data_IF_197615955113
#
_entry.id   IF_197615955113
#
_cell.length_a   1.000
_cell.length_b   1.000
_cell.length_c   1.000
_cell.angle_alpha   90.00
_cell.angle_beta   90.00
_cell.angle_gamma   90.00
#
_symmetry.space_group_name_H-M   'P 1'
#
loop_
_entity.id
_entity.type
_entity.pdbx_description
1 polymer ?
#
# COMPACT_ATOMS: atom_id res chain seq x y z
N UNK A 1 30.37 -9.44 27.27
CA UNK A 1 28.73 -10.73 26.81
C UNK A 1 28.72 -9.58 25.53
N UNK A 2 29.18 -9.61 24.49
CA UNK A 2 28.22 -8.90 23.42
C UNK A 2 26.48 -9.61 23.19
N UNK A 3 25.72 -8.81 23.29
CA UNK A 3 24.03 -9.24 22.62
C UNK A 3 24.27 -9.08 21.39
N UNK A 4 24.53 -10.02 20.30
CA UNK A 4 24.49 -10.04 19.17
C UNK A 4 22.86 -8.92 18.89
N UNK A 5 23.07 -8.03 17.73
CA UNK A 5 21.94 -7.62 17.42
C UNK A 5 20.57 -8.87 16.51
N UNK A 6 19.24 -8.60 16.87
CA UNK A 6 18.56 -9.62 16.62
C UNK A 6 18.61 -9.50 15.03
N UNK A 7 18.78 -11.10 14.35
CA UNK A 7 18.76 -10.99 12.78
C UNK A 7 17.83 -11.05 12.42
N UNK A 8 17.31 -10.04 11.51
CA UNK A 8 16.05 -9.85 10.84
C UNK A 8 15.74 -11.18 10.22
N UNK A 9 14.93 -11.80 10.32
CA UNK A 9 14.78 -13.43 9.84
C UNK A 9 14.01 -13.24 8.24
N UNK A 10 15.17 -13.21 7.39
CA UNK A 10 14.81 -12.72 5.63
C UNK A 10 13.86 -14.98 5.45
N UNK A 11 12.66 -14.11 4.32
CA UNK A 11 12.34 -15.57 4.14
C UNK A 11 12.74 -15.41 2.45
N UNK A 12 13.07 -16.83 1.91
CA UNK A 12 13.54 -16.62 0.59
C UNK A 12 12.29 -17.93 0.12
N UNK A 13 12.07 -18.07 -1.43
CA UNK A 13 11.09 -18.56 -2.16
C UNK A 13 12.68 -19.57 -2.52
N UNK A 14 12.25 -21.15 -2.20
CA UNK A 14 12.87 -22.19 -2.34
C UNK A 14 13.25 -21.70 -4.56
N UNK A 15 14.94 -22.84 -4.21
CA UNK A 15 14.97 -22.45 -5.59
C UNK A 15 14.62 -23.20 -6.83
N UNK A 16 14.06 -24.59 -6.81
CA UNK A 16 12.74 -24.66 -7.46
C UNK A 16 11.30 -24.29 -7.09
N UNK A 17 10.98 -23.49 -7.56
CA UNK A 17 9.75 -22.85 -7.03
C UNK A 17 8.65 -23.29 -7.88
N UNK A 18 7.67 -23.59 -7.58
CA UNK A 18 6.61 -24.28 -7.87
C UNK A 18 5.62 -23.36 -7.20
N UNK A 19 4.45 -22.90 -8.74
CA UNK A 19 3.70 -21.80 -9.32
C UNK A 19 2.51 -22.48 -9.90
N UNK A 20 1.93 -22.24 -8.55
CA UNK A 20 0.34 -22.71 -9.24
C UNK A 20 -0.79 -21.30 -10.54
N UNK A 21 -0.88 -21.59 -11.32
CA UNK A 21 -1.24 -20.61 -12.32
C UNK A 21 -2.41 -21.06 -12.65
N UNK A 22 -3.77 -20.08 -12.36
CA UNK A 22 -5.30 -20.81 -12.83
C UNK A 22 -5.57 -19.16 -13.13
N UNK A 23 -6.65 -20.03 -14.82
CA UNK A 23 -6.73 -19.18 -15.57
C UNK A 23 -8.53 -19.33 -15.54
N UNK A 24 -9.06 -18.26 -14.72
CA UNK A 24 -10.61 -18.11 -15.00
C UNK A 24 -11.32 -18.34 -16.27
N UNK A 25 -12.33 -17.81 -16.15
CA UNK A 25 -13.40 -17.34 -17.20
C UNK A 25 -12.42 -16.15 -17.78
N UNK A 26 -12.01 -16.63 -19.31
CA UNK A 26 -11.43 -16.09 -20.45
C UNK A 26 -12.10 -14.66 -21.68
N UNK A 27 -13.19 -14.76 -20.73
CA UNK A 27 -14.45 -13.98 -22.36
C UNK A 27 -14.02 -12.92 -22.00
N UNK A 28 -13.82 -12.44 -23.16
CA UNK A 28 -13.18 -11.10 -23.58
C UNK A 28 -11.96 -10.37 -22.57
N UNK A 29 -11.05 -11.66 -21.93
CA UNK A 29 -9.70 -11.60 -21.90
C UNK A 29 -8.62 -12.20 -22.47
N UNK A 30 -7.81 -11.81 -22.83
CA UNK A 30 -6.80 -12.23 -23.89
C UNK A 30 -5.76 -12.62 -22.36
N UNK A 31 -5.79 -13.71 -21.72
CA UNK A 31 -4.74 -14.63 -20.60
C UNK A 31 -3.38 -14.73 -21.67
N UNK A 32 -3.38 -15.27 -22.81
CA UNK A 32 -2.04 -15.71 -23.46
C UNK A 32 -0.97 -15.04 -22.71
N UNK A 33 -1.22 -13.82 -22.58
CA UNK A 33 0.11 -12.88 -22.65
C UNK A 33 0.61 -12.82 -21.06
N UNK A 34 -0.47 -13.63 -20.18
CA UNK A 34 0.13 -13.45 -19.01
C UNK A 34 0.62 -14.95 -18.70
N UNK A 35 0.25 -15.98 -19.51
CA UNK A 35 0.91 -17.07 -19.61
C UNK A 35 2.35 -16.77 -20.53
N UNK A 36 2.51 -16.22 -21.05
CA UNK A 36 3.74 -16.17 -21.72
C UNK A 36 4.47 -15.39 -20.85
N UNK A 37 4.37 -14.71 -20.40
CA UNK A 37 4.98 -13.95 -18.77
C UNK A 37 5.62 -14.81 -17.72
N UNK A 38 4.79 -15.71 -17.37
CA UNK A 38 4.89 -16.89 -17.00
C UNK A 38 6.16 -17.80 -17.11
N UNK A 39 5.67 -18.45 -18.37
CA UNK A 39 6.49 -19.14 -19.05
C UNK A 39 8.01 -18.30 -19.43
N UNK A 40 8.09 -17.06 -19.46
CA UNK A 40 10.09 -16.14 -19.68
C UNK A 40 10.41 -16.81 -18.22
N UNK A 41 10.11 -17.03 -17.42
CA UNK A 41 10.47 -17.63 -16.07
C UNK A 41 11.54 -18.71 -16.43
N UNK A 42 11.21 -19.55 -17.13
CA UNK A 42 11.93 -20.67 -17.91
C UNK A 42 11.71 -22.10 -17.15
N UNK A 43 13.39 -22.84 -17.27
CA UNK A 43 12.57 -24.16 -16.44
C UNK A 43 13.36 -23.87 -14.84
N UNK A 44 13.09 -22.96 -13.95
CA UNK A 44 13.90 -23.13 -12.68
C UNK A 44 12.73 -23.21 -11.66
N UNK A 45 11.66 -22.62 -12.50
CA UNK A 45 9.79 -22.56 -12.12
C UNK A 45 9.37 -23.28 -12.55
N UNK A 46 9.37 -24.49 -11.53
CA UNK A 46 7.88 -25.48 -11.95
C UNK A 46 6.30 -25.11 -11.70
N UNK A 47 5.70 -24.49 -13.33
CA UNK A 47 4.57 -24.42 -13.40
C UNK A 47 3.76 -24.99 -13.44
N UNK A 48 2.57 -25.31 -12.75
CA UNK A 48 1.48 -25.81 -13.62
C UNK A 48 0.20 -24.79 -13.95
N UNK A 49 -0.68 -25.27 -14.95
CA UNK A 49 -1.75 -23.75 -15.63
C UNK A 49 -2.46 -24.82 -15.22
N UNK A 50 -3.94 -24.60 -14.88
CA UNK A 50 -5.14 -24.70 -14.93
C UNK A 50 -6.19 -23.89 -15.72
N UNK A 51 -6.36 -23.95 -16.73
CA UNK A 51 -7.38 -23.44 -17.74
C UNK A 51 -8.99 -23.77 -17.43
N UNK A 52 -9.40 -23.02 -16.97
CA UNK A 52 -10.97 -23.20 -16.45
C UNK A 52 -11.28 -24.53 -15.52
N UNK A 53 -10.38 -24.28 -14.64
CA UNK A 53 -10.80 -25.65 -13.83
C UNK A 53 -12.02 -25.56 -13.03
N UNK A 54 -12.77 -26.95 -13.13
CA UNK A 54 -13.48 -27.20 -12.02
C UNK A 54 -13.61 -26.58 -10.38
N UNK A 55 -14.21 -26.55 -9.59
CA UNK A 55 -14.26 -26.49 -7.88
C UNK A 55 -13.73 -27.29 -7.57
N UNK A 56 -14.07 -28.52 -7.88
CA UNK A 56 -13.89 -29.81 -7.33
C UNK A 56 -12.04 -30.22 -7.83
N UNK A 57 -11.67 -30.03 -8.84
CA UNK A 57 -10.19 -29.96 -9.25
C UNK A 57 -9.78 -28.93 -8.19
N UNK A 58 -10.00 -27.57 -8.30
CA UNK A 58 -8.91 -26.26 -8.19
C UNK A 58 -9.04 -26.54 -6.35
N UNK A 59 -10.00 -27.48 -5.70
CA UNK A 59 -10.27 -27.70 -4.08
C UNK A 59 -8.74 -28.60 -4.10
N UNK A 60 -8.92 -30.19 -5.00
CA UNK A 60 -8.13 -31.39 -5.22
C UNK A 60 -6.23 -31.01 -5.12
N UNK A 61 -6.19 -29.42 -5.97
CA UNK A 61 -4.91 -29.47 -5.86
C UNK A 61 -4.45 -28.54 -5.32
N UNK A 62 -5.31 -27.21 -4.53
CA UNK A 62 -4.62 -26.38 -3.58
C UNK A 62 -4.39 -27.78 -2.00
N UNK A 63 -5.25 -28.66 -2.33
CA UNK A 63 -4.90 -29.10 -0.84
C UNK A 63 -3.75 -30.36 -1.09
N UNK A 64 -3.87 -30.81 -1.91
CA UNK A 64 -3.07 -32.21 -2.13
C UNK A 64 -1.31 -31.61 -2.67
N UNK A 65 -1.20 -31.08 -3.47
CA UNK A 65 0.16 -30.05 -3.40
C UNK A 65 0.65 -28.92 -2.84
N UNK A 66 2.27 -28.85 -3.04
CA UNK A 66 2.69 -27.55 -2.34
C UNK A 66 2.97 -26.62 -3.30
N UNK A 67 2.48 -25.89 -3.06
CA UNK A 67 2.69 -24.53 -3.55
C UNK A 67 3.29 -23.01 -3.25
N UNK A 68 4.39 -22.83 -3.59
CA UNK A 68 4.89 -21.51 -3.48
C UNK A 68 4.15 -19.78 -3.80
N UNK A 69 4.20 -20.14 -4.74
CA UNK A 69 3.30 -19.09 -5.71
C UNK A 69 2.47 -19.38 -5.84
N UNK A 70 0.62 -18.87 -5.72
CA UNK A 70 -0.45 -19.04 -6.77
C UNK A 70 -1.01 -17.83 -7.41
N UNK A 71 -1.30 -17.96 -8.54
CA UNK A 71 -1.69 -16.95 -9.41
C UNK A 71 -2.86 -17.24 -10.39
N UNK A 72 -3.39 -15.88 -10.24
CA UNK A 72 -4.99 -15.61 -10.63
C UNK A 72 -5.10 -14.90 -11.58
N UNK A 73 -5.39 -15.40 -13.04
CA UNK A 73 -6.61 -14.24 -13.75
C UNK A 73 -7.36 -14.59 -14.79
N UNK A 74 -8.42 -13.56 -14.76
CA UNK A 74 -9.69 -13.77 -15.66
C UNK A 74 -10.38 -13.35 -14.62
N UNK A 75 -11.94 -12.87 -14.87
CA UNK A 75 -13.04 -12.23 -13.87
C UNK A 75 -12.86 -12.48 -12.63
N UNK A 76 -13.10 -11.60 -11.64
CA UNK A 76 -13.53 -11.17 -10.47
C UNK A 76 -14.67 -10.16 -10.18
N UNK A 77 -15.15 -10.53 -8.71
CA UNK A 77 -16.32 -9.39 -8.90
C UNK A 77 -16.10 -9.28 -7.00
N UNK A 78 -16.23 -8.18 -6.68
CA UNK A 78 -16.41 -7.79 -5.42
C UNK A 78 -18.20 -7.58 -4.85
N UNK A 79 -18.30 -7.57 -3.59
CA UNK A 79 -20.09 -7.05 -3.53
C UNK A 79 -19.45 -5.73 -3.00
N UNK A 80 -20.69 -4.78 -2.89
CA UNK A 80 -20.47 -3.28 -2.86
C UNK A 80 -20.15 -3.10 -1.87
N UNK A 81 -20.24 -4.03 -0.32
CA UNK A 81 -19.28 -3.47 0.45
C UNK A 81 -17.93 -4.20 0.80
N UNK A 82 -16.85 -4.13 0.08
CA UNK A 82 -15.72 -4.62 -0.05
C UNK A 82 -15.50 -5.74 0.62
N UNK A 83 -16.65 -6.57 1.48
CA UNK A 83 -15.87 -7.27 2.16
C UNK A 83 -15.84 -8.75 1.79
N UNK A 84 -16.76 -8.71 0.69
CA UNK A 84 -16.35 -10.63 -0.18
C UNK A 84 -16.43 -10.22 -1.64
N UNK A 85 -15.61 -11.20 -1.79
CA UNK A 85 -14.21 -11.27 -3.37
C UNK A 85 -14.92 -12.25 -3.86
N UNK A 86 -15.65 -12.93 -5.72
CA UNK A 86 -15.71 -14.13 -5.99
C UNK A 86 -14.71 -13.68 -7.17
N UNK A 87 -14.32 -15.09 -7.54
CA UNK A 87 -13.73 -15.18 -8.77
C UNK A 87 -14.32 -16.44 -9.92
N UNK A 88 -14.83 -16.32 -11.02
CA UNK A 88 -14.62 -16.80 -11.74
C UNK A 88 -13.77 -17.55 -12.57
N UNK A 89 -13.80 -19.04 -11.99
CA UNK A 89 -12.81 -19.57 -12.35
C UNK A 89 -13.07 -20.90 -13.29
N UNK A 90 -14.27 -20.58 -13.89
CA UNK A 90 -14.57 -20.85 -15.32
C UNK A 90 -15.82 -20.37 -15.81
N UNK A 91 -16.55 -20.50 -17.05
CA UNK A 91 -17.46 -19.76 -17.63
C UNK A 91 -18.87 -20.48 -17.05
N UNK A 92 -18.97 -21.65 -16.00
CA UNK A 92 -20.19 -21.57 -15.70
C UNK A 92 -20.39 -21.49 -14.07
N UNK A 93 -18.59 -21.58 -13.39
CA UNK A 93 -18.61 -21.52 -12.05
C UNK A 93 -17.97 -20.20 -11.54
N UNK A 94 -18.11 -19.47 -10.30
CA UNK A 94 -17.60 -18.36 -9.77
C UNK A 94 -17.63 -19.31 -7.78
N UNK A 95 -16.25 -18.72 -7.77
CA UNK A 95 -16.35 -19.43 -6.15
C UNK A 95 -15.94 -17.75 -5.19
N UNK A 96 -16.28 -17.53 -4.50
CA UNK A 96 -15.95 -16.85 -3.48
C UNK A 96 -14.87 -17.37 -2.52
N UNK A 97 -13.83 -16.48 -2.70
CA UNK A 97 -12.39 -16.94 -1.53
C UNK A 97 -12.29 -17.26 -0.05
N UNK A 98 -13.50 -16.70 0.26
CA UNK A 98 -14.17 -17.62 2.19
C UNK A 98 -14.01 -18.78 2.01
N UNK A 99 -14.72 -19.23 0.65
CA UNK A 99 -15.10 -20.80 0.52
C UNK A 99 -13.91 -21.66 0.25
N UNK A 100 -12.58 -21.14 -0.18
CA UNK A 100 -11.31 -21.45 0.22
C UNK A 100 -10.51 -21.14 1.55
N UNK A 101 -11.17 -20.96 2.46
CA UNK A 101 -10.64 -20.34 3.39
C UNK A 101 -9.79 -21.38 4.29
N UNK A 102 -10.56 -22.87 4.17
CA UNK A 102 -9.00 -24.48 4.60
C UNK A 102 -8.06 -24.83 3.81
N UNK A 103 -8.48 -24.32 2.90
CA UNK A 103 -8.01 -24.85 1.04
C UNK A 103 -7.03 -23.98 0.96
N UNK A 104 -6.93 -22.93 1.06
CA UNK A 104 -5.98 -21.93 1.16
C UNK A 104 -5.17 -21.77 2.59
N UNK A 105 -5.41 -21.92 3.56
CA UNK A 105 -4.80 -21.90 5.01
C UNK A 105 -3.97 -23.27 4.51
N UNK A 106 -4.28 -24.41 4.34
CA UNK A 106 -4.03 -25.61 3.93
C UNK A 106 -2.43 -25.38 3.49
N UNK A 107 -2.70 -24.74 2.17
CA UNK A 107 -1.76 -24.44 1.00
C UNK A 107 -0.71 -23.57 1.84
N UNK A 108 -0.87 -22.44 2.40
CA UNK A 108 -0.13 -21.45 3.12
C UNK A 108 0.65 -22.56 4.43
N UNK A 109 -0.05 -23.13 4.81
CA UNK A 109 1.08 -24.59 5.48
C UNK A 109 1.98 -25.38 4.92
N UNK A 110 1.88 -25.01 4.02
CA UNK A 110 2.51 -26.31 3.00
C UNK A 110 3.32 -25.44 2.22
N UNK A 111 3.11 -24.21 2.50
CA UNK A 111 4.72 -23.14 1.56
C UNK A 111 4.20 -21.89 0.84
N UNK A 112 2.63 -22.18 0.39
CA UNK A 112 2.26 -20.47 -0.27
C UNK A 112 2.38 -19.04 0.66
N UNK A 113 3.19 -18.68 -0.22
CA UNK A 113 3.95 -17.39 0.25
C UNK A 113 3.40 -16.09 -0.31
N UNK A 114 3.04 -16.18 -1.37
CA UNK A 114 2.85 -14.98 -2.28
C UNK A 114 1.03 -15.34 -3.25
N UNK A 115 0.55 -14.53 -2.70
CA UNK A 115 -0.65 -14.88 -4.28
C UNK A 115 -0.36 -13.46 -5.09
N UNK A 116 -0.83 -13.81 -6.51
CA UNK A 116 -1.01 -12.81 -7.32
C UNK A 116 -2.58 -12.71 -7.83
N UNK A 117 -3.39 -11.91 -8.10
CA UNK A 117 -4.45 -11.79 -8.07
C UNK A 117 -5.08 -10.82 -9.50
N UNK A 118 -4.04 -10.74 -10.89
CA UNK A 118 -4.60 -10.22 -11.97
C UNK A 118 -5.68 -10.19 -12.66
N UNK A 119 -6.54 -9.52 -11.82
CA UNK A 119 -7.99 -9.73 -12.51
C UNK A 119 -8.25 -8.58 -11.25
N UNK A 120 -9.61 -7.94 -11.64
CA UNK A 120 -10.33 -6.42 -12.16
C UNK A 120 -10.74 -6.40 -10.23
N UNK A 121 -10.60 -5.61 -9.72
CA UNK A 121 -11.25 -5.70 -8.46
C UNK A 121 -10.81 -6.69 -7.27
N UNK A 122 -9.59 -6.04 -7.17
CA UNK A 122 -8.58 -7.37 -5.87
C UNK A 122 -8.64 -6.53 -4.43
N UNK A 123 -9.60 -5.25 -4.25
CA UNK A 123 -9.69 -4.62 -3.07
C UNK A 123 -10.46 -5.81 -2.15
N UNK A 124 -11.42 -6.03 -2.14
CA UNK A 124 -12.62 -7.03 -1.84
C UNK A 124 -11.83 -8.32 -1.90
N UNK A 125 -11.29 -9.09 -2.72
CA UNK A 125 -10.65 -10.04 -2.82
C UNK A 125 -9.34 -10.10 -1.92
N UNK A 126 -8.81 -8.96 -1.73
CA UNK A 126 -7.54 -8.59 -0.55
C UNK A 126 -8.04 -8.79 0.93
N UNK A 127 -9.24 -8.30 0.87
CA UNK A 127 -9.68 -8.32 2.51
C UNK A 127 -10.42 -9.27 2.79
N UNK A 128 -10.97 -10.52 2.01
CA UNK A 128 -11.47 -11.69 2.08
C UNK A 128 -10.26 -12.34 2.27
N UNK A 129 -8.75 -12.01 1.93
CA UNK A 129 -7.89 -12.70 1.98
C UNK A 129 -6.92 -12.43 3.43
N UNK A 130 -6.94 -11.34 4.07
CA UNK A 130 -6.69 -11.25 5.48
C UNK A 130 -6.25 -12.34 6.31
N UNK A 131 -7.61 -13.15 6.58
CA UNK A 131 -8.12 -13.95 7.46
C UNK A 131 -7.52 -15.31 6.87
N UNK A 132 -6.66 -15.07 5.83
CA UNK A 132 -5.96 -16.56 5.23
C UNK A 132 -4.39 -16.78 6.14
N UNK A 133 -4.10 -15.18 6.09
CA UNK A 133 -2.56 -14.90 6.93
C UNK A 133 -1.40 -15.50 5.43
N UNK A 134 -2.00 -15.18 4.52
CA UNK A 134 -0.99 -15.55 3.72
C UNK A 134 0.33 -14.29 3.31
N UNK A 135 1.44 -14.52 3.55
CA UNK A 135 2.56 -13.37 3.98
C UNK A 135 2.16 -12.29 3.10
N UNK A 136 2.26 -12.94 1.76
CA UNK A 136 1.72 -12.20 0.47
C UNK A 136 0.87 -11.86 -0.22
N UNK A 137 0.03 -10.75 -0.86
CA UNK A 137 -0.70 -10.76 -1.86
C UNK A 137 -0.62 -10.19 -2.90
N UNK A 138 -0.90 -10.30 -4.18
CA UNK A 138 -0.64 -8.74 -4.96
C UNK A 138 -2.52 -9.13 -5.46
N UNK A 139 -2.88 -7.37 -5.89
CA UNK A 139 -3.98 -7.46 -6.25
C UNK A 139 -3.72 -6.08 -7.47
N UNK A 140 -5.12 -5.85 -7.89
CA UNK A 140 -5.68 -4.67 -8.94
C UNK A 140 -6.40 -4.13 -8.04
N UNK A 141 -6.20 -2.54 -8.12
CA UNK A 141 -7.23 -1.96 -7.27
C UNK A 141 -8.96 -1.51 -7.29
N UNK A 142 -8.89 -1.55 -8.96
CA UNK A 142 -9.48 -0.64 -9.96
C UNK A 142 -9.95 -1.86 -10.87
N UNK A 143 -10.91 -1.74 -11.79
CA UNK A 143 -11.06 -2.67 -12.91
C UNK A 143 -9.77 -2.20 -13.65
N UNK A 144 -9.11 -2.91 -14.60
CA UNK A 144 -8.02 -2.41 -14.59
C UNK A 144 -7.81 -3.33 -16.01
N UNK A 145 -7.15 -2.34 -17.48
CA UNK A 145 -7.40 -2.40 -18.48
C UNK A 145 -6.11 -3.75 -18.82
N UNK A 146 -6.50 -4.65 -19.53
CA UNK A 146 -5.55 -5.99 -19.38
C UNK A 146 -4.15 -5.69 -19.74
N UNK A 147 -3.72 -4.95 -20.93
CA UNK A 147 -2.60 -4.10 -20.73
C UNK A 147 -1.86 -3.29 -19.60
N UNK A 148 -2.09 -3.17 -18.73
CA UNK A 148 -2.16 -2.66 -17.43
C UNK A 148 -1.29 -3.78 -16.46
N UNK A 149 -2.47 -4.78 -16.76
CA UNK A 149 -2.09 -6.06 -15.54
C UNK A 149 -0.92 -6.99 -16.29
N UNK A 150 -1.21 -6.80 -17.39
CA UNK A 150 -0.04 -7.58 -18.30
C UNK A 150 1.16 -7.21 -17.88
N UNK A 151 1.46 -5.50 -18.82
CA UNK A 151 2.72 -5.41 -18.57
C UNK A 151 3.31 -5.13 -16.83
N UNK A 152 2.56 -5.01 -16.05
CA UNK A 152 2.81 -5.15 -14.56
C UNK A 152 3.25 -6.33 -14.19
N UNK A 153 2.97 -7.33 -14.53
CA UNK A 153 2.82 -8.92 -14.35
C UNK A 153 4.48 -9.50 -14.74
N UNK A 154 4.50 -9.28 -16.16
CA UNK A 154 5.85 -8.84 -16.64
C UNK A 154 7.14 -8.45 -16.11
N UNK A 155 7.09 -6.79 -15.72
CA UNK A 155 7.64 -6.42 -14.98
C UNK A 155 8.24 -6.77 -13.76
N UNK A 156 7.56 -7.16 -13.15
CA UNK A 156 7.61 -7.96 -11.46
C UNK A 156 8.13 -9.01 -11.86
N UNK A 157 7.66 -10.00 -12.52
CA UNK A 157 8.00 -11.29 -12.04
C UNK A 157 10.11 -11.13 -12.95
N UNK A 158 9.73 -10.63 -14.27
CA UNK A 158 11.35 -10.07 -14.21
C UNK A 158 12.38 -9.51 -13.24
N UNK A 159 11.63 -8.48 -12.43
CA UNK A 159 12.40 -8.40 -11.43
C UNK A 159 12.48 -8.91 -10.30
N UNK A 160 11.97 -9.46 -10.23
CA UNK A 160 11.51 -10.67 -8.59
C UNK A 160 12.46 -11.74 -8.63
N UNK A 161 12.35 -12.23 -10.10
CA UNK A 161 13.10 -13.86 -10.40
C UNK A 161 14.81 -13.15 -10.11
N UNK A 162 14.88 -11.73 -10.22
CA UNK A 162 16.38 -11.75 -10.50
C UNK A 162 17.04 -11.66 -8.96
N UNK A 163 16.32 -11.94 -7.74
CA UNK A 163 16.70 -11.73 -6.37
C UNK A 163 16.77 -10.62 -5.52
N UNK A 164 15.75 -9.68 -6.24
CA UNK A 164 15.90 -8.40 -4.94
C UNK A 164 14.59 -8.42 -4.47
N UNK A 165 14.67 -8.27 -3.44
CA UNK A 165 13.32 -8.00 -2.81
C UNK A 165 12.10 -8.29 -3.10
N UNK A 166 10.87 -8.48 -2.52
CA UNK A 166 9.01 -8.14 -3.25
C UNK A 166 8.70 -6.81 -3.21
N UNK A 167 9.39 -6.41 -2.26
CA UNK A 167 9.04 -5.06 -2.18
C UNK A 167 9.41 -4.22 -3.32
N UNK A 168 10.62 -4.26 -3.52
CA UNK A 168 12.00 -3.53 -4.35
C UNK A 168 11.28 -3.55 -6.07
N UNK A 169 11.24 -5.46 -6.37
CA UNK A 169 10.36 -5.63 -7.67
C UNK A 169 9.26 -4.58 -7.90
N UNK A 170 7.84 -5.05 -6.79
CA UNK A 170 6.72 -4.38 -7.00
C UNK A 170 6.72 -3.07 -7.24
N UNK A 171 7.27 -2.27 -6.20
CA UNK A 171 7.79 -0.62 -6.34
C UNK A 171 8.65 -0.36 -8.21
N UNK A 172 9.48 -1.25 -8.23
CA UNK A 172 10.38 -0.64 -9.41
C UNK A 172 9.13 -1.36 -10.53
N UNK A 173 8.49 -2.16 -10.88
CA UNK A 173 7.19 -2.60 -11.65
C UNK A 173 6.18 -1.58 -11.58
N UNK A 174 5.71 -1.01 -11.08
CA UNK A 174 4.79 0.15 -11.03
C UNK A 174 5.47 1.20 -11.11
N UNK A 175 6.64 1.81 -10.77
CA UNK A 175 7.05 3.09 -11.30
C UNK A 175 7.40 2.85 -13.06
N UNK A 176 7.51 1.63 -13.23
CA UNK A 176 7.77 1.64 -14.85
C UNK A 176 6.41 1.58 -15.93
N UNK A 177 5.68 1.38 -15.23
CA UNK A 177 3.92 1.79 -15.93
C UNK A 177 3.34 2.96 -15.95
N UNK A 178 4.57 3.98 -15.57
CA UNK A 178 4.87 5.59 -16.06
C UNK A 178 3.98 5.67 -16.94
N UNK A 179 4.61 5.02 -18.03
CA UNK A 179 4.27 5.54 -20.08
C UNK A 179 2.55 5.18 -20.24
N UNK A 180 2.19 4.03 -19.62
CA UNK A 180 1.00 4.02 -19.63
C UNK A 180 0.19 5.30 -18.78
N UNK A 181 0.81 5.57 -17.84
CA UNK A 181 0.02 6.71 -17.17
C UNK A 181 -0.50 8.11 -17.93
N UNK A 182 0.70 8.23 -18.91
CA UNK A 182 0.56 9.15 -19.68
C UNK A 182 0.68 9.20 -21.22
N UNK A 183 0.12 8.25 -21.38
CA UNK A 183 -0.65 7.87 -22.70
C UNK A 183 -2.24 7.26 -22.85
N UNK A 184 -2.02 6.08 -21.91
CA UNK A 184 -3.70 5.78 -22.39
C UNK A 184 -4.69 5.69 -21.17
N UNK A 185 -3.85 5.30 -19.69
CA UNK A 185 -4.60 4.52 -18.75
C UNK A 185 -4.02 6.15 -17.66
N UNK A 186 -4.85 7.00 -17.35
CA UNK A 186 -4.45 7.23 -16.38
C UNK A 186 -4.52 6.75 -14.91
N UNK A 187 -3.38 7.31 -14.15
CA UNK A 187 -3.40 5.92 -12.93
C UNK A 187 -2.84 4.82 -12.99
N UNK A 188 -2.56 4.58 -13.67
CA UNK A 188 -1.68 3.13 -14.15
C UNK A 188 -0.78 2.74 -13.18
N UNK A 189 0.18 3.76 -12.78
CA UNK A 189 1.47 3.12 -11.84
C UNK A 189 0.40 3.25 -10.16
N UNK A 190 -0.94 3.42 -9.57
CA UNK A 190 -1.64 3.08 -8.66
C UNK A 190 -2.29 1.99 -8.29
N UNK A 191 -2.57 1.44 -9.67
CA UNK A 191 -3.66 0.19 -9.84
C UNK A 191 -3.17 -1.29 -8.84
N UNK A 192 -1.87 -1.80 -8.99
CA UNK A 192 -1.05 -2.61 -8.44
C UNK A 192 -1.60 -2.05 -7.18
N UNK A 193 -1.63 -3.17 -6.19
CA UNK A 193 -1.52 -3.09 -4.76
C UNK A 193 -0.92 -4.36 -4.08
N UNK A 194 -0.23 -3.97 -3.02
CA UNK A 194 0.42 -5.38 -2.25
C UNK A 194 -0.27 -5.34 -1.08
N UNK A 195 -0.89 -6.35 -0.37
CA UNK A 195 -1.65 -6.70 0.86
C UNK A 195 -0.61 -7.54 2.07
N UNK A 196 0.60 -7.04 2.76
CA UNK A 196 1.01 -7.79 3.73
C UNK A 196 0.34 -7.96 4.69
N UNK A 197 0.88 -9.52 5.36
CA UNK A 197 0.12 -9.85 6.68
C UNK A 197 1.43 -8.93 7.66
N UNK A 198 0.84 -8.66 8.51
CA UNK A 198 1.90 -7.97 9.59
C UNK A 198 3.25 -8.46 10.31
N UNK A 199 3.02 -9.69 10.39
CA UNK A 199 4.22 -10.73 10.63
C UNK A 199 4.90 -10.96 9.46
N UNK A 200 4.60 -10.97 8.46
CA UNK A 200 5.77 -11.77 7.35
C UNK A 200 6.43 -10.78 7.22
N UNK A 201 8.26 -11.66 6.59
CA UNK A 201 9.47 -11.17 6.83
C UNK A 201 9.62 -10.86 5.13
N UNK A 202 10.54 -10.07 4.81
CA UNK A 202 10.85 -9.86 3.88
C UNK A 202 11.20 -11.44 2.69
N UNK A 203 10.27 -11.09 1.67
CA UNK A 203 10.60 -12.05 1.03
C UNK A 203 11.58 -11.96 -0.46
N UNK A 204 12.29 -12.52 -0.68
CA UNK A 204 13.23 -12.51 -1.78
C UNK A 204 12.76 -14.06 -2.43
N UNK A 205 13.83 -13.59 -4.09
CA UNK A 205 13.52 -15.18 -4.44
C UNK A 205 15.36 -15.50 -4.83
N UNK A 206 15.01 -16.85 -4.24
CA UNK A 206 16.61 -17.71 -4.55
C UNK A 206 17.50 -17.84 -5.87
N UNK A 207 18.56 -17.15 -6.04
CA UNK A 207 18.99 -17.77 -7.45
C UNK A 207 19.52 -18.81 -6.96
N UNK A 208 19.95 -19.64 -6.23
CA UNK A 208 20.81 -20.68 -5.90
C UNK A 208 20.31 -21.50 -5.29
N UNK A 209 20.83 -22.90 -5.36
CA UNK A 209 20.15 -24.20 -4.30
C UNK A 209 20.19 -24.16 -3.21
N UNK A 210 21.15 -23.67 -2.72
CA UNK A 210 21.68 -23.63 -1.53
C UNK A 210 20.93 -22.60 -0.24
N UNK A 211 20.45 -21.76 -0.83
CA UNK A 211 19.42 -21.18 -0.18
C UNK A 211 20.43 -20.31 1.21
N UNK A 212 21.52 -19.53 1.11
CA UNK A 212 22.14 -18.99 1.50
C UNK A 212 22.73 -17.80 0.88
N UNK A 213 22.81 -16.43 1.83
CA UNK A 213 23.02 -15.54 0.23
C UNK A 213 24.31 -15.97 -0.15
N UNK A 214 24.38 -15.62 -1.44
CA UNK A 214 26.13 -15.54 -1.82
C UNK A 214 26.75 -13.66 -1.32
N UNK A 215 27.58 -14.68 0.05
CA UNK A 215 28.46 -13.58 0.16
C UNK A 215 29.74 -13.21 -0.40
N UNK A 216 29.25 -12.49 -1.81
CA UNK A 216 30.06 -11.69 -2.72
C UNK A 216 31.68 -11.40 -2.20
N UNK A 217 32.13 -12.43 -2.35
CA UNK A 217 33.80 -12.22 -2.63
C UNK A 217 34.19 -10.75 -1.51
N UNK A 218 34.68 -11.14 -0.23
CA UNK A 218 35.68 -10.53 0.50
C UNK A 218 37.30 -11.44 0.68
N UNK A 219 37.21 -12.80 0.31
CA UNK A 219 38.15 -13.35 0.44
C UNK A 219 38.90 -14.11 -0.31
N UNK A 220 39.89 -12.85 -1.02
CA UNK A 220 41.34 -13.61 -2.06
C UNK A 220 42.28 -12.44 -1.40
N UNK A 221 42.30 -11.30 -0.49
CA UNK A 221 42.87 -10.49 -0.33
C UNK A 221 44.14 -10.49 1.04
N UNK A 222 43.87 -11.51 1.37
CA UNK A 222 44.90 -12.32 2.51
C UNK A 222 46.42 -13.20 2.03
N UNK A 223 46.31 -13.70 0.98
CA UNK A 223 47.28 -14.12 0.89
C UNK A 223 48.91 -13.73 0.02
N UNK A 224 48.38 -12.30 0.27
CA UNK A 224 49.78 -11.42 -0.87
C UNK A 224 49.97 -10.31 0.57
N UNK A 225 49.80 -10.38 1.55
CA UNK A 225 50.70 -9.14 2.83
C UNK A 225 51.48 -9.86 3.81
N UNK A 226 51.68 -11.28 3.69
CA UNK A 226 52.80 -11.57 4.44
C UNK A 226 53.79 -11.09 4.46
N UNK A 227 54.67 -10.80 3.47
CA UNK A 227 55.77 -10.42 2.73
C UNK A 227 55.83 -8.89 3.12
N UNK A 228 55.18 -8.26 3.24
CA UNK A 228 54.93 -6.58 3.49
C UNK A 228 54.79 -6.57 5.12
N UNK A 229 54.13 -6.72 6.20
CA UNK A 229 53.84 -6.55 7.15
C UNK A 229 55.50 -7.12 8.17
N UNK A 230 56.72 -7.33 7.37
CA UNK A 230 57.95 -7.37 8.25
C UNK A 230 58.64 -6.23 7.91
N UNK A 231 58.35 -5.35 7.12
CA UNK A 231 59.53 -3.84 7.10
C UNK A 231 58.76 -2.64 7.77
N UNK A 232 57.19 -2.84 8.23
CA UNK A 232 56.91 -1.58 8.48
C UNK A 232 56.78 -1.68 10.32
N UNK A 233 57.14 -2.81 11.25
CA UNK A 233 57.49 -2.68 12.13
C UNK A 233 58.51 -2.30 12.74
N UNK A 234 59.97 -1.98 12.18
CA UNK A 234 60.92 -1.18 12.02
C UNK A 234 60.56 0.55 12.22
N UNK A 235 59.35 1.06 12.05
CA UNK A 235 59.32 2.46 11.21
C UNK A 235 58.23 2.85 12.60
N UNK A 236 57.15 1.93 13.41
CA UNK A 236 56.67 2.74 14.56
C UNK A 236 57.38 2.77 15.88
N UNK A 237 58.59 2.20 15.63
CA UNK A 237 59.45 1.99 17.40
C UNK A 237 59.89 3.32 17.52
N UNK A 238 60.13 4.28 16.10
CA UNK A 238 60.75 5.54 16.49
C UNK A 238 59.87 6.75 16.81
N UNK A 239 58.72 6.31 16.74
CA UNK A 239 57.54 7.64 16.81
C UNK A 239 57.02 7.61 18.08
N UNK A 240 56.84 6.19 18.64
CA UNK A 240 56.58 6.23 19.98
C UNK A 240 57.24 6.58 20.88
N UNK A 241 58.26 7.66 21.23
CA UNK A 241 58.70 8.39 22.33
C UNK A 241 58.61 10.03 22.29
N UNK A 242 57.31 10.29 21.24
CA UNK A 242 57.65 12.07 21.90
C UNK A 242 56.12 12.49 21.97
N UNK A 243 55.17 11.45 22.27
CA UNK A 243 53.74 12.02 22.71
C UNK A 243 53.82 10.99 24.02
N UNK A 244 54.53 11.13 24.86
CA UNK A 244 54.53 11.39 26.37
C UNK A 244 54.03 12.97 26.81
N UNK A 245 53.01 13.83 26.47
CA UNK A 245 53.00 14.39 27.88
C UNK A 245 51.73 15.18 27.22
N UNK A 246 50.58 14.87 27.74
CA UNK A 246 48.83 15.84 27.79
C UNK A 246 47.59 15.12 27.78
N UNK A 247 47.45 14.95 29.35
CA UNK A 247 45.75 14.46 29.12
C UNK A 247 44.70 15.57 29.22
N UNK A 248 44.07 15.81 28.32
CA UNK A 248 42.87 16.05 27.79
C UNK A 248 41.53 15.02 27.08
N UNK A 249 40.53 14.92 27.88
CA UNK A 249 39.69 14.11 27.68
C UNK A 249 38.77 14.22 26.24
N UNK A 250 38.30 13.67 25.38
CA UNK A 250 37.15 13.42 24.89
C UNK A 250 37.73 13.98 22.85
N UNK A 251 36.41 13.21 22.46
CA UNK A 251 36.61 12.71 21.08
C UNK A 251 37.58 12.16 20.34
N UNK A 252 37.58 10.68 20.01
CA UNK A 252 37.95 9.77 19.50
C UNK A 252 36.95 9.12 18.46
N UNK A 253 36.85 9.72 17.35
CA UNK A 253 35.92 9.51 15.91
C UNK A 253 37.31 8.78 15.33
N UNK A 254 36.74 7.32 14.94
CA UNK A 254 37.70 6.54 14.08
C UNK A 254 38.06 6.48 12.99
N UNK A 255 38.91 6.43 12.24
CA UNK A 255 39.44 6.99 10.85
C UNK A 255 39.15 6.57 9.45
N UNK A 256 37.62 6.32 9.24
CA UNK A 256 36.90 5.74 8.04
C UNK A 256 35.43 6.56 8.51
N UNK A 257 35.65 8.07 7.37
CA UNK A 257 34.63 8.36 6.36
C UNK A 257 32.94 8.83 7.14
N UNK A 258 33.04 7.99 8.52
CA UNK A 258 30.87 7.80 8.72
C UNK A 258 31.03 9.09 9.84
N UNK A 259 31.66 10.08 10.28
CA UNK A 259 31.61 11.10 11.05
C UNK A 259 30.45 12.05 10.53
N UNK A 260 30.54 12.31 8.83
CA UNK A 260 28.98 13.22 8.31
C UNK A 260 27.72 12.62 8.12
N UNK A 261 27.64 10.97 7.97
CA UNK A 261 26.46 10.11 8.13
C UNK A 261 25.85 10.06 9.29
N UNK A 262 26.31 9.91 10.25
CA UNK A 262 25.95 9.78 11.70
C UNK A 262 25.01 11.30 12.10
N UNK A 263 25.82 11.93 11.69
CA UNK A 263 26.07 13.78 12.23
C UNK A 263 24.67 14.18 11.41
N UNK A 264 24.64 13.37 10.53
CA UNK A 264 23.21 13.76 9.08
C UNK A 264 21.89 13.21 9.79
N UNK A 265 22.10 11.69 9.94
CA UNK A 265 21.13 11.21 10.44
C UNK A 265 20.53 11.49 11.95
N UNK A 266 21.48 11.81 12.93
CA UNK A 266 20.88 12.93 14.16
C UNK A 266 19.93 13.79 13.55
N UNK A 267 20.61 14.85 12.72
CA UNK A 267 20.13 16.07 12.53
C UNK A 267 18.37 16.02 11.92
N UNK A 268 18.51 14.73 10.63
CA UNK A 268 17.06 14.40 10.25
C UNK A 268 16.28 13.56 11.35
N UNK A 269 16.74 12.68 12.32
CA UNK A 269 15.70 12.10 13.01
C UNK A 269 15.01 13.08 13.89
N UNK A 270 16.11 14.21 14.46
CA UNK A 270 15.67 15.29 15.05
C UNK A 270 13.99 15.89 14.76
N UNK A 271 14.49 16.43 12.63
CA UNK A 271 13.23 17.19 12.29
C UNK A 271 12.55 15.84 12.10
N UNK A 272 12.25 14.85 11.85
CA UNK A 272 11.15 13.84 11.71
C UNK A 272 10.28 13.73 13.02
N UNK A 273 11.11 13.88 14.07
CA UNK A 273 10.39 14.14 15.85
C UNK A 273 9.39 15.55 15.94
N UNK A 274 9.82 16.40 15.16
CA UNK A 274 9.41 17.65 15.41
C UNK A 274 8.29 17.51 14.12
N UNK A 275 8.31 17.14 12.91
CA UNK A 275 7.02 17.10 12.15
C UNK A 275 6.34 15.91 12.63
N UNK A 276 6.97 14.70 13.15
CA UNK A 276 5.78 13.86 13.86
C UNK A 276 4.59 14.67 14.66
N UNK A 277 5.35 15.28 15.79
CA UNK A 277 4.76 15.42 16.92
C UNK A 277 4.18 17.21 16.24
N UNK A 278 4.33 17.96 15.33
CA UNK A 278 3.55 18.68 14.70
C UNK A 278 2.22 18.33 14.06
N UNK A 279 2.41 17.27 13.09
CA UNK A 279 1.23 16.25 12.56
C UNK A 279 0.47 16.56 13.57
N UNK A 280 0.99 15.01 14.68
CA UNK A 280 -0.11 15.20 15.75
C UNK A 280 -1.10 15.83 16.19
N UNK A 281 -0.45 17.22 16.62
CA UNK A 281 -0.80 18.25 17.09
C UNK A 281 -1.49 19.30 16.65
N UNK A 282 -1.52 19.21 15.08
CA UNK A 282 -2.10 19.70 14.08
C UNK A 282 -3.70 20.06 14.06
N UNK A 283 -4.22 21.68 14.62
CA UNK A 283 -5.40 21.69 14.44
C UNK A 283 -5.96 22.52 12.89
N UNK A 284 -5.20 22.57 11.82
CA UNK A 284 -5.68 23.43 10.47
C UNK A 284 -4.74 22.97 9.55
N UNK A 285 -5.12 23.40 8.43
CA UNK A 285 -4.55 22.51 7.32
C UNK A 285 -3.36 23.00 7.15
N UNK A 286 -3.59 24.33 7.15
CA UNK A 286 -2.32 25.21 7.00
C UNK A 286 -0.92 24.22 8.12
N UNK A 287 -1.30 24.32 9.06
CA UNK A 287 0.13 23.52 10.40
C UNK A 287 0.39 21.60 9.46
N UNK A 288 -0.29 21.76 9.15
CA UNK A 288 -0.25 20.12 7.92
C UNK A 288 0.79 20.68 6.67
N UNK A 289 0.46 21.64 6.01
CA UNK A 289 1.27 22.20 5.18
C UNK A 289 2.44 22.61 6.46
N UNK A 290 2.86 23.20 6.78
CA UNK A 290 3.85 23.70 7.70
C UNK A 290 4.69 22.45 8.01
N UNK A 291 4.47 21.67 8.20
CA UNK A 291 4.85 20.14 8.76
C UNK A 291 5.64 19.62 7.11
N UNK A 292 4.38 19.47 6.34
CA UNK A 292 4.68 18.82 4.43
C UNK A 292 5.83 20.08 4.28
N UNK A 293 6.22 21.19 4.36
CA UNK A 293 7.42 21.85 4.17
C UNK A 293 8.60 22.07 4.89
N UNK A 294 8.36 21.40 6.37
CA UNK A 294 9.62 20.99 7.10
C UNK A 294 10.23 19.72 6.49
N UNK A 295 8.96 18.69 6.12
CA UNK A 295 9.96 17.48 5.41
C UNK A 295 10.26 18.09 4.44
N UNK A 296 10.08 18.42 3.42
CA UNK A 296 10.69 18.84 1.88
C UNK A 296 11.64 19.60 2.01
N UNK A 297 12.05 20.87 3.42
CA UNK A 297 13.35 21.33 3.06
C UNK A 297 14.55 20.47 3.76
N UNK A 298 14.45 19.08 4.13
CA UNK A 298 15.31 18.17 4.18
C UNK A 298 15.27 16.91 3.02
N UNK A 299 14.65 17.10 2.23
CA UNK A 299 14.49 15.79 1.01
C UNK A 299 16.06 15.45 0.41
N UNK A 300 16.79 16.95 0.20
CA UNK A 300 18.22 17.21 -0.15
C UNK A 300 19.20 16.44 0.28
N UNK A 301 18.96 16.08 1.80
CA UNK A 301 20.36 15.57 2.94
C UNK A 301 19.59 14.08 2.88
N UNK A 302 18.10 13.98 3.05
CA UNK A 302 17.42 12.60 2.64
C UNK A 302 18.45 11.69 1.59
N UNK A 303 18.45 12.16 0.15
CA UNK A 303 18.79 11.59 -0.70
C UNK A 303 20.09 11.00 -1.06
N UNK A 304 20.86 11.76 0.38
CA UNK A 304 22.05 11.17 0.41
C UNK A 304 22.47 9.83 0.73
N UNK A 305 21.03 9.92 1.63
CA UNK A 305 21.21 8.20 2.46
C UNK A 305 20.87 7.28 1.71
N UNK A 306 21.22 5.88 2.06
CA UNK A 306 20.71 5.31 0.72
C UNK A 306 19.42 4.41 1.66
N UNK A 307 18.69 3.56 -0.13
CA UNK A 307 17.39 3.48 0.25
C UNK A 307 16.93 2.93 1.59
N UNK A 308 17.80 1.76 1.85
CA UNK A 308 18.12 0.95 2.91
C UNK A 308 17.74 1.67 4.51
N UNK A 309 18.25 2.87 4.58
CA UNK A 309 18.44 3.14 5.60
C UNK A 309 17.32 3.64 6.61
N UNK A 310 17.22 3.38 7.66
CA UNK A 310 16.02 3.49 8.23
C UNK A 310 15.57 4.85 8.33
N UNK A 311 16.22 5.87 8.23
CA UNK A 311 16.06 7.23 8.64
C UNK A 311 15.22 7.73 6.94
N UNK A 312 15.99 7.04 6.12
CA UNK A 312 15.09 7.62 4.77
C UNK A 312 13.51 6.56 4.55
N UNK A 313 13.44 5.55 5.55
CA UNK A 313 12.30 4.74 5.46
C UNK A 313 11.67 5.58 5.85
N UNK A 314 11.84 6.03 7.55
CA UNK A 314 10.88 6.83 8.31
C UNK A 314 10.66 8.32 7.58
N UNK A 315 11.27 8.99 6.91
CA UNK A 315 11.08 9.96 6.44
C UNK A 315 10.06 9.77 4.73
N UNK A 316 9.87 8.47 4.11
CA UNK A 316 8.87 8.23 3.10
C UNK A 316 7.42 7.98 3.73
N UNK A 317 7.51 6.93 5.15
CA UNK A 317 6.30 7.20 5.75
C UNK A 317 5.48 8.07 6.01
N UNK A 318 6.59 8.98 6.80
CA UNK A 318 5.90 10.48 7.63
C UNK A 318 5.45 11.07 6.20
N UNK A 319 5.93 11.29 5.08
CA UNK A 319 5.70 12.32 3.78
C UNK A 319 4.48 11.52 3.16
N UNK A 320 4.12 9.86 3.05
CA UNK A 320 3.21 9.21 2.41
C UNK A 320 2.32 9.61 4.16
N UNK A 321 2.26 9.62 4.91
CA UNK A 321 1.44 9.64 6.14
C UNK A 321 0.77 11.32 5.94
N UNK A 322 1.79 11.88 6.06
CA UNK A 322 1.16 13.55 5.64
C UNK A 322 0.24 14.65 4.63
N UNK A 323 1.44 13.73 3.22
CA UNK A 323 0.26 13.78 2.15
C UNK A 323 -1.49 13.10 2.15
N UNK A 324 -1.48 11.84 2.45
CA UNK A 324 -2.74 11.62 2.16
C UNK A 324 -3.48 12.15 3.39
N UNK A 325 -2.92 12.35 4.75
CA UNK A 325 -4.06 13.39 5.58
C UNK A 325 -3.91 14.75 4.83
N UNK A 326 -3.34 15.35 4.53
CA UNK A 326 -3.67 16.22 3.71
C UNK A 326 -4.54 16.67 2.90
N UNK A 327 -4.87 15.46 1.81
CA UNK A 327 -5.49 15.76 1.07
C UNK A 327 -7.41 15.26 1.43
N UNK A 328 -6.89 14.24 2.65
CA UNK A 328 -8.26 14.22 3.13
C UNK A 328 -8.95 15.59 3.65
N UNK A 329 -7.90 15.99 4.43
CA UNK A 329 -8.68 17.24 5.25
C UNK A 329 -9.04 18.25 4.11
N UNK A 330 -8.08 18.60 2.95
CA UNK A 330 -8.73 19.20 2.13
C UNK A 330 -10.18 18.81 1.31
N UNK A 331 -10.29 17.69 1.03
CA UNK A 331 -11.45 17.20 0.56
C UNK A 331 -12.66 17.29 1.51
N UNK A 332 -12.25 17.16 2.62
CA UNK A 332 -13.30 17.44 3.77
C UNK A 332 -13.41 18.88 4.01
N UNK A 333 -12.90 19.48 3.98
CA UNK A 333 -13.09 21.31 3.84
C UNK A 333 -13.83 21.81 2.73
N UNK A 334 -13.55 21.05 1.53
CA UNK A 334 -14.42 21.17 0.00
C UNK A 334 -15.88 20.69 0.63
N UNK A 335 -15.83 19.67 1.19
CA UNK A 335 -17.62 18.60 1.50
C UNK A 335 -17.99 20.00 2.24
N UNK A 336 -18.01 20.25 3.21
CA UNK A 336 -18.22 21.21 3.91
C UNK A 336 -18.69 22.98 3.11
N UNK A 337 -17.49 23.37 2.78
CA UNK A 337 -18.01 24.13 2.01
C UNK A 337 -19.03 23.92 0.87
N UNK A 338 -19.37 22.84 0.07
CA UNK A 338 -19.76 22.55 -0.94
C UNK A 338 -21.45 22.43 0.14
N UNK A 339 -21.29 21.72 1.04
CA UNK A 339 -23.09 21.67 1.88
C UNK A 339 -23.67 23.19 2.41
N UNK A 340 -22.92 23.67 3.31
CA UNK A 340 -23.24 24.91 3.41
C UNK A 340 -23.66 25.95 2.59
N UNK A 341 -23.21 26.11 1.17
CA UNK A 341 -23.89 26.33 0.25
C UNK A 341 -25.06 26.24 -0.34
N UNK A 342 -25.30 24.61 0.10
CA UNK A 342 -26.97 23.97 -0.23
C UNK A 342 -27.82 24.61 0.81
N UNK A 343 -26.84 24.82 2.08
CA UNK A 343 -27.80 24.92 3.07
C UNK A 343 -28.83 26.15 3.01
N UNK A 344 -27.55 27.05 2.95
CA UNK A 344 -27.60 28.78 2.14
C UNK A 344 -28.93 28.75 1.43
N UNK A 345 -28.42 27.72 0.61
CA UNK A 345 -29.18 28.77 -0.80
C UNK A 345 -31.03 28.03 -0.55
N UNK A 346 -30.71 26.88 0.42
CA UNK A 346 -32.53 26.05 0.96
C UNK A 346 -32.64 27.42 2.02
N UNK A 347 -31.78 27.92 2.49
CA UNK A 347 -32.54 29.16 3.77
C UNK A 347 -33.05 29.99 2.71
N UNK A 348 -32.42 30.55 2.05
CA UNK A 348 -32.94 31.73 1.10
C UNK A 348 -34.34 31.45 0.30
N UNK A 349 -34.74 30.10 -0.29
CA UNK A 349 -35.80 29.67 -0.82
C UNK A 349 -36.94 29.68 0.30
N UNK A 350 -36.29 29.49 1.79
CA UNK A 350 -37.10 29.35 2.67
C UNK A 350 -38.29 31.01 2.77
N UNK A 351 -37.62 31.64 3.04
CA UNK A 351 -38.15 33.23 2.61
C UNK A 351 -38.61 33.68 1.83
N UNK A 352 -38.93 32.86 0.45
CA UNK A 352 -40.00 33.25 -0.81
C UNK A 352 -41.07 32.22 -0.68
N UNK A 353 -41.82 33.09 -1.58
CA UNK A 353 -43.37 32.13 -1.70
C UNK A 353 -42.94 30.47 -2.54
N UNK A 354 -42.48 29.74 -2.58
CA UNK A 354 -41.47 28.89 -3.19
C UNK A 354 -42.89 27.87 -3.01
N UNK A 355 -43.01 26.73 -3.95
CA UNK A 355 -43.76 25.75 -4.24
C UNK A 355 -43.88 24.55 -3.64
N UNK A 356 -44.66 23.69 -3.06
CA UNK A 356 -44.39 22.36 -2.46
C UNK A 356 -42.96 21.37 -3.52
N UNK A 357 -43.13 21.40 -4.53
CA UNK A 357 -42.41 21.10 -5.34
C UNK A 357 -40.87 21.47 -4.99
N UNK A 358 -40.44 23.09 -5.00
CA UNK A 358 -39.42 23.08 -4.75
C UNK A 358 -39.13 22.86 -3.06
N UNK A 359 -39.80 22.90 -2.12
CA UNK A 359 -39.63 22.59 -1.14
C UNK A 359 -38.99 21.08 -0.64
N UNK A 360 -39.71 20.27 -1.15
CA UNK A 360 -39.56 18.86 -1.38
C UNK A 360 -37.96 18.77 -2.16
N UNK A 361 -37.53 19.37 -2.98
CA UNK A 361 -36.64 19.51 -3.68
C UNK A 361 -35.53 20.05 -2.50
N UNK A 362 -35.46 21.10 -2.43
CA UNK A 362 -34.73 21.61 -1.49
C UNK A 362 -34.50 20.36 -0.14
N UNK A 363 -35.23 20.11 0.33
CA UNK A 363 -35.64 18.97 1.78
C UNK A 363 -34.07 17.48 1.30
N UNK A 364 -34.67 17.23 -0.07
CA UNK A 364 -33.75 16.07 -0.63
C UNK A 364 -31.99 16.40 -0.77
N UNK A 365 -31.74 17.70 -1.23
CA UNK A 365 -30.83 18.14 -1.29
C UNK A 365 -30.09 18.39 -0.13
N UNK A 366 -30.52 18.63 0.97
CA UNK A 366 -30.33 18.79 2.66
C UNK A 366 -30.14 17.33 2.96
N UNK A 367 -30.86 16.72 2.31
CA UNK A 367 -31.17 15.09 3.17
C UNK A 367 -29.48 14.46 2.65
N UNK A 368 -28.63 14.54 1.33
CA UNK A 368 -28.32 14.51 0.76
C UNK A 368 -26.85 15.01 1.22
N UNK A 369 -26.70 16.20 1.35
CA UNK A 369 -25.73 17.16 2.07
C UNK A 369 -25.35 16.72 3.35
N UNK A 370 -26.69 16.13 4.21
CA UNK A 370 -26.60 15.44 5.93
C UNK A 370 -25.63 14.44 5.46
N UNK A 371 -26.14 13.39 4.63
CA UNK A 371 -25.66 12.16 4.62
C UNK A 371 -23.93 12.48 3.87
N UNK A 372 -23.59 12.89 3.12
CA UNK A 372 -22.53 13.09 2.90
C UNK A 372 -21.39 13.51 3.78
N UNK A 373 -21.83 14.66 4.63
CA UNK A 373 -21.20 14.90 6.23
C UNK A 373 -20.87 13.61 6.91
N UNK A 374 -21.59 12.80 7.05
CA UNK A 374 -21.33 11.67 7.58
C UNK A 374 -20.36 10.63 7.67
N UNK A 375 -19.77 10.66 5.93
CA UNK A 375 -18.63 10.27 5.94
C UNK A 375 -16.54 10.72 6.67
N UNK A 376 -17.29 11.96 7.14
CA UNK A 376 -15.97 12.79 7.91
C UNK A 376 -16.21 12.18 9.37
N UNK A 377 -14.89 11.39 9.42
CA UNK A 377 -14.47 10.54 10.53
C UNK A 377 -13.74 11.75 11.76
N UNK A 378 -14.18 11.19 12.91
CA UNK A 378 -13.83 11.47 13.97
C UNK A 378 -12.02 12.20 14.51
N UNK A 379 -11.47 11.84 13.55
CA UNK A 379 -10.28 11.86 13.62
C UNK A 379 -9.45 12.78 12.55
N UNK A 380 -11.03 13.59 11.98
CA UNK A 380 -10.74 14.61 10.91
C UNK A 380 -10.30 15.89 11.70
N UNK A 381 -10.23 16.77 11.20
CA UNK A 381 -10.41 18.21 12.02
C UNK A 381 -11.33 19.14 11.76
N UNK A 382 -11.95 18.82 10.97
CA UNK A 382 -13.40 19.19 10.70
C UNK A 382 -14.62 18.10 10.82
N UNK A 383 -14.39 17.03 12.09
CA UNK A 383 -15.36 16.34 12.50
C UNK A 383 -16.57 17.14 13.27
N UNK A 384 -15.93 17.81 14.43
CA UNK A 384 -16.98 19.05 14.90
C UNK A 384 -17.94 19.48 14.31
N UNK A 385 -17.20 20.53 13.16
CA UNK A 385 -18.24 21.44 12.33
C UNK A 385 -18.87 20.56 11.41
N UNK A 386 -18.27 19.47 11.01
CA UNK A 386 -19.75 18.15 10.37
C UNK A 386 -20.35 18.21 11.21
N UNK A 387 -20.34 18.01 12.25
CA UNK A 387 -21.38 17.16 13.19
C UNK A 387 -22.98 18.18 13.82
N UNK A 388 -22.14 19.43 14.25
CA UNK A 388 -22.77 21.15 14.21
C UNK A 388 -23.51 20.96 12.96
N UNK A 389 -23.06 21.17 11.97
CA UNK A 389 -23.85 20.90 10.33
C UNK A 389 -24.53 20.02 10.61
N UNK A 390 -24.89 19.04 10.75
CA UNK A 390 -25.52 17.83 10.26
C UNK A 390 -26.92 18.11 11.09
N UNK A 391 -26.61 18.49 12.79
CA UNK A 391 -27.34 19.05 13.34
C UNK A 391 -28.88 19.93 13.12
N UNK A 392 -27.39 21.52 12.59
CA UNK A 392 -28.48 22.44 11.69
C UNK A 392 -28.91 22.19 10.44
N UNK A 393 -28.99 21.16 9.73
CA UNK A 393 -29.36 20.87 8.56
C UNK A 393 -30.80 20.04 8.70
N UNK A 394 -30.30 19.08 9.96
CA UNK A 394 -31.85 18.18 10.72
C UNK A 394 -32.62 19.32 10.84
N UNK A 395 -32.53 20.60 11.63
CA UNK A 395 -33.36 21.67 12.08
C UNK A 395 -34.06 22.78 10.80
N UNK A 396 -33.15 22.32 9.74
CA UNK A 396 -33.71 23.14 8.60
C UNK A 396 -34.59 22.28 7.74
N UNK A 397 -34.22 20.78 8.19
CA UNK A 397 -35.42 20.09 6.87
C UNK A 397 -36.60 20.08 8.03
N UNK A 398 -36.93 19.76 9.02
CA UNK A 398 -38.07 19.64 9.93
C UNK A 398 -39.16 20.83 9.97
N UNK A 399 -38.26 22.39 9.68
CA UNK A 399 -39.28 23.54 9.35
C UNK A 399 -39.70 23.38 8.06
N UNK A 400 -38.94 22.83 6.81
CA UNK A 400 -39.62 22.94 5.64
C UNK A 400 -40.71 21.84 5.50
N UNK A 401 -40.17 20.64 6.34
CA UNK A 401 -41.59 19.34 6.27
C UNK A 401 -42.19 20.13 7.50
N UNK A 402 -42.40 21.06 8.04
CA UNK A 402 -43.77 21.54 8.58
C UNK A 402 -44.36 22.77 7.87
N UNK A 403 -43.55 23.53 6.89
CA UNK A 403 -44.32 24.22 5.87
C UNK A 403 -45.04 23.65 4.53
N UNK A 404 -44.57 22.22 4.53
CA UNK A 404 -44.68 21.32 3.11
C UNK A 404 -46.64 20.87 3.62
N UNK A 405 -46.31 20.73 5.16
CA UNK A 405 -47.93 20.20 5.68
C UNK A 405 -48.57 21.37 5.56
N UNK A 406 -48.32 22.48 5.86
CA UNK A 406 -48.87 23.24 6.20
C UNK A 406 -49.66 23.49 4.73
N UNK A 407 -49.24 23.86 3.44
CA UNK A 407 -49.06 24.19 2.05
C UNK A 407 -50.28 23.01 1.47
N UNK A 408 -49.84 21.73 2.00
CA UNK A 408 -50.65 20.57 1.28
C UNK A 408 -52.40 20.27 1.90
N UNK A 409 -52.30 21.06 3.38
CA UNK A 409 -53.87 20.84 3.87
C UNK A 409 -54.75 19.48 3.46
N UNK A 410 -53.57 18.52 3.22
CA UNK A 410 -54.44 16.90 3.11
C UNK A 410 -53.85 16.37 4.88
N UNK A 411 -55.09 15.52 4.88
CA UNK A 411 -54.17 14.14 5.96
C UNK A 411 -52.89 13.54 5.57
N UNK A 412 -52.52 13.50 6.96
CA UNK A 412 -51.02 12.67 6.57
C UNK A 412 -50.46 11.07 5.64
N UNK A 413 -51.79 10.69 5.55
CA UNK A 413 -51.79 9.66 5.05
C UNK A 413 -51.99 9.86 3.14
N UNK A 414 -52.62 10.97 2.55
CA UNK A 414 -52.24 12.18 1.59
C UNK A 414 -51.23 12.38 1.32
N UNK A 415 -50.29 12.67 1.86
CA UNK A 415 -49.19 14.00 2.20
C UNK A 415 -47.95 13.03 0.50
N UNK A 416 -47.69 12.03 0.19
CA UNK A 416 -46.95 11.56 -0.60
C UNK A 416 -47.59 12.20 -2.36
N UNK A 417 -48.91 12.82 -2.36
CA UNK A 417 -49.91 12.88 -3.70
C UNK A 417 -49.90 14.64 -3.90
N UNK A 418 -49.75 15.29 -2.18
CA UNK A 418 -49.06 16.41 -2.72
C UNK A 418 -47.75 16.13 -3.21
#
# INVERSE_FOLDING_TARGET
>A
MHKSLPTVSTTYLPFRLRLLAILGNSEGLNLEEDVQSLRKLGNIVEIKLLEEPSIKELYRILWREKWDILFFAGHSDSEEDLKTGSIAINSQESLNLQQLKFTLRNARQNGLKLAIFNSCDGLGLANALVDLRIPYIIVMREPVPDQVAQEFLELFLQKFSKGISLHKAFRKAREQLEYLEHTEYPGATLIPEIVQHPTAQPLFWSQDSTGQPEQTATLVWWKQYRKIALATALLLGLVASVFVVSPYSEFLCEPIGNCNVQVTERSINKTLGEVTKLNNEAKSIAEIEDALDILNSIEENINTLAPENQVYIDYLNLRVTLVKRLDMEKNNQQLLIKTEKIAQQVRDETNQDSTVIEMRKAVKELFRARQELQEIKPDSLFYIQSTERQQDYAGIIKIFEKKIEEKCKVPVDWQPRC
#
